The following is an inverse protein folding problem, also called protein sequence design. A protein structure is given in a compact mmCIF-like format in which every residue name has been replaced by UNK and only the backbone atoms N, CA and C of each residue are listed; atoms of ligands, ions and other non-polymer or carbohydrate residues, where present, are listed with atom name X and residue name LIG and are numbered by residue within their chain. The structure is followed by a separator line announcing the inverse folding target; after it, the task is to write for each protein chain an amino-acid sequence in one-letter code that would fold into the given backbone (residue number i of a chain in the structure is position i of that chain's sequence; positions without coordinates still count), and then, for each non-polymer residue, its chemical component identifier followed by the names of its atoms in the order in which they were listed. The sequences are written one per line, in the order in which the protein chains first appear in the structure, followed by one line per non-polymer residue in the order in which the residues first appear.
data_IF_420390360001
#
_entry.id   IF_420390360001
#
_cell.length_a   1.000
_cell.length_b   1.000
_cell.length_c   1.000
_cell.angle_alpha   90.00
_cell.angle_beta   90.00
_cell.angle_gamma   90.00
#
_symmetry.space_group_name_H-M   'P 1'
#
loop_
_entity.id
_entity.type
_entity.pdbx_description
1 polymer ?
#
# COMPACT_ATOMS: atom_id res chain seq x y z
N UNK A 1 -8.82 17.54 -15.44
CA UNK A 1 -7.91 16.20 -15.99
C UNK A 1 -7.30 16.45 -17.22
N UNK A 2 -5.89 16.72 -17.38
CA UNK A 2 -5.81 16.87 -18.85
C UNK A 2 -5.31 15.00 -19.23
N UNK A 3 -6.01 14.38 -20.08
CA UNK A 3 -6.09 12.74 -20.52
C UNK A 3 -5.35 12.89 -21.84
N UNK A 4 -5.19 13.69 -22.67
CA UNK A 4 -4.04 13.50 -23.94
C UNK A 4 -2.86 13.31 -23.23
N UNK A 5 -2.36 14.43 -22.10
CA UNK A 5 -1.09 14.56 -22.13
C UNK A 5 -0.93 13.03 -20.72
N UNK A 6 -1.97 12.62 -20.45
CA UNK A 6 -1.28 11.30 -19.56
C UNK A 6 -1.82 10.43 -20.04
N UNK A 7 -2.75 10.62 -21.41
CA UNK A 7 -2.19 8.96 -22.12
C UNK A 7 -0.97 8.98 -23.29
N UNK A 8 -0.78 10.20 -23.38
CA UNK A 8 0.91 10.13 -23.98
C UNK A 8 2.14 9.93 -23.13
N UNK A 9 1.70 10.17 -21.71
CA UNK A 9 2.91 9.66 -20.88
C UNK A 9 2.61 8.52 -20.35
N UNK A 10 1.74 7.65 -20.53
CA UNK A 10 1.34 6.19 -20.52
C UNK A 10 2.04 5.17 -21.57
N UNK A 11 1.98 5.82 -22.61
CA UNK A 11 2.41 5.11 -23.73
C UNK A 11 3.87 5.29 -24.08
N UNK A 12 4.44 6.54 -24.05
CA UNK A 12 5.55 7.03 -24.15
C UNK A 12 6.80 6.45 -23.05
N UNK A 13 6.32 5.32 -22.77
CA UNK A 13 7.56 5.05 -21.50
C UNK A 13 8.15 3.41 -22.15
N UNK A 14 9.69 3.06 -21.79
CA UNK A 14 9.82 1.93 -22.51
C UNK A 14 9.48 0.81 -22.69
N UNK A 15 8.23 0.54 -21.05
CA UNK A 15 7.70 -0.25 -21.31
C UNK A 15 5.95 0.27 -21.16
N UNK A 16 5.33 0.29 -22.60
CA UNK A 16 3.61 1.16 -22.42
C UNK A 16 3.12 0.35 -22.02
N UNK A 17 1.87 1.05 -21.33
CA UNK A 17 0.64 0.89 -20.69
C UNK A 17 -0.23 -0.33 -21.70
N UNK A 18 -0.51 -1.06 -21.59
CA UNK A 18 -1.43 -1.33 -22.22
C UNK A 18 -3.00 -0.79 -22.86
N UNK A 19 -3.96 -0.72 -23.57
CA UNK A 19 -5.12 0.15 -23.99
C UNK A 19 -6.15 0.38 -23.36
N UNK A 20 -6.51 -0.81 -22.85
CA UNK A 20 -7.31 -1.57 -21.55
C UNK A 20 -6.99 -0.89 -20.16
N UNK A 21 -5.65 -0.75 -20.36
CA UNK A 21 -5.44 -0.18 -18.80
C UNK A 21 -5.16 1.34 -18.66
N UNK A 22 -4.61 1.89 -20.07
CA UNK A 22 -4.94 3.03 -19.80
C UNK A 22 -6.35 3.56 -19.72
N UNK A 23 -7.49 2.81 -20.30
CA UNK A 23 -9.17 3.54 -20.03
C UNK A 23 -8.90 3.39 -18.63
N UNK A 24 -8.75 2.54 -17.36
CA UNK A 24 -9.03 1.56 -16.52
C UNK A 24 -8.33 2.95 -15.22
N UNK A 25 -7.04 3.36 -15.72
CA UNK A 25 -6.56 4.18 -15.27
C UNK A 25 -7.34 6.03 -15.22
N UNK A 26 -7.45 6.09 -16.05
CA UNK A 26 -7.95 7.11 -16.52
C UNK A 26 -9.64 7.55 -15.71
N UNK A 27 -10.25 6.79 -15.87
CA UNK A 27 -11.47 6.13 -15.30
C UNK A 27 -11.71 6.56 -13.34
N UNK A 28 -10.20 5.72 -12.91
CA UNK A 28 -10.10 6.00 -11.40
C UNK A 28 -9.69 7.37 -11.53
N UNK A 29 -8.99 8.07 -12.28
CA UNK A 29 -8.17 9.33 -11.86
C UNK A 29 -9.37 10.40 -11.86
N UNK A 30 -10.46 10.04 -12.88
CA UNK A 30 -11.60 11.47 -13.39
C UNK A 30 -12.94 10.81 -12.09
N UNK A 31 -12.52 9.23 -11.42
CA UNK A 31 -13.08 8.94 -10.00
C UNK A 31 -12.74 10.11 -8.96
N UNK A 32 -11.46 10.36 -8.67
CA UNK A 32 -10.77 10.90 -7.76
C UNK A 32 -11.43 12.23 -8.04
N UNK A 33 -10.52 12.92 -8.89
CA UNK A 33 -11.28 14.12 -9.38
C UNK A 33 -12.51 14.78 -9.49
N UNK A 34 -13.64 14.03 -9.41
CA UNK A 34 -15.10 14.06 -8.92
C UNK A 34 -15.01 14.13 -7.38
N UNK A 35 -14.80 13.25 -7.03
CA UNK A 35 -14.74 13.30 -5.43
C UNK A 35 -13.94 14.02 -5.05
N UNK A 36 -12.53 14.47 -5.24
CA UNK A 36 -11.99 15.97 -4.60
C UNK A 36 -12.85 17.20 -4.87
N UNK A 37 -13.77 17.37 -5.92
CA UNK A 37 -13.81 18.41 -6.02
C UNK A 37 -14.81 18.76 -4.59
N UNK A 38 -15.77 18.17 -4.34
CA UNK A 38 -16.72 18.08 -2.82
C UNK A 38 -15.73 19.24 -1.92
N UNK A 39 -14.23 19.27 -1.92
CA UNK A 39 -13.55 19.52 -1.28
C UNK A 39 -12.85 21.29 -0.98
N UNK A 40 -13.31 21.54 -2.79
CA UNK A 40 -12.87 22.38 -3.09
C UNK A 40 -11.22 22.59 -4.01
N UNK A 41 -11.17 20.95 -3.86
CA UNK A 41 -9.36 20.50 -4.32
C UNK A 41 -9.41 20.07 -5.88
N UNK A 42 -8.18 20.41 -6.64
CA UNK A 42 -7.63 20.13 -8.08
C UNK A 42 -6.67 19.23 -7.49
N UNK A 43 -6.97 18.05 -8.65
CA UNK A 43 -5.62 16.92 -8.73
C UNK A 43 -4.29 17.65 -8.80
N UNK A 44 -3.75 18.59 -8.82
CA UNK A 44 -2.89 19.27 -8.78
C UNK A 44 -2.52 19.75 -7.29
N UNK A 45 -3.96 20.66 -6.17
CA UNK A 45 -3.79 21.42 -4.81
C UNK A 45 -4.27 19.95 -4.32
N UNK A 46 -4.93 18.74 -4.21
CA UNK A 46 -5.11 17.47 -3.26
C UNK A 46 -3.62 17.30 -2.57
N UNK A 47 -4.44 16.68 -1.19
CA UNK A 47 -2.41 16.40 -0.30
C UNK A 47 -3.27 14.89 0.03
N UNK A 48 -2.35 14.14 1.02
CA UNK A 48 -2.53 12.98 1.64
C UNK A 48 -4.10 13.15 2.55
N UNK A 49 -4.51 14.34 3.00
CA UNK A 49 -5.91 14.44 3.81
C UNK A 49 -6.80 13.88 2.85
N UNK A 50 -7.39 14.54 1.57
CA UNK A 50 -8.21 14.07 0.94
C UNK A 50 -8.37 12.61 0.18
N UNK A 51 -6.99 12.53 0.36
CA UNK A 51 -6.51 10.86 -0.46
C UNK A 51 -6.74 9.91 0.64
N UNK A 52 -6.48 10.11 1.67
CA UNK A 52 -6.89 9.36 2.61
C UNK A 52 -8.55 8.87 2.90
N UNK A 53 -9.24 10.11 2.93
CA UNK A 53 -10.60 9.85 2.79
C UNK A 53 -11.17 9.46 1.51
N UNK A 54 -10.16 9.93 0.19
CA UNK A 54 -10.95 8.69 -0.82
C UNK A 54 -10.40 7.04 -0.84
N UNK A 55 -9.33 7.26 -0.13
CA UNK A 55 -8.79 5.41 0.25
C UNK A 55 -9.97 4.97 1.01
N UNK A 56 -10.71 5.53 2.08
CA UNK A 56 -11.73 4.83 2.70
C UNK A 56 -12.97 4.25 1.71
N UNK A 57 -13.12 5.20 1.09
CA UNK A 57 -14.37 4.95 0.02
C UNK A 57 -13.88 3.70 -0.73
N UNK A 58 -12.72 3.89 -1.44
CA UNK A 58 -12.13 2.38 -2.06
C UNK A 58 -12.36 1.36 -1.37
N UNK A 59 -11.86 1.19 0.18
CA UNK A 59 -12.03 0.18 1.09
C UNK A 59 -13.58 0.18 1.01
N UNK A 60 -14.19 0.88 1.70
CA UNK A 60 -15.67 0.28 1.90
C UNK A 60 -16.56 0.08 0.54
N UNK A 61 -16.19 0.32 -0.44
CA UNK A 61 -16.58 -0.31 -2.01
C UNK A 61 -15.72 -1.64 -2.28
N UNK A 62 -15.28 -1.95 -1.75
CA UNK A 62 -14.04 -3.32 -2.19
C UNK A 62 -13.53 -2.74 -3.61
N UNK A 63 -13.08 -1.84 -3.66
CA UNK A 63 -12.60 -1.22 -5.03
C UNK A 63 -10.99 -0.66 -5.00
N UNK A 64 -9.89 -1.06 -3.37
CA UNK A 64 -8.89 -0.85 -3.10
C UNK A 64 -7.61 -1.38 -3.48
N UNK A 65 -7.86 -1.89 -5.00
CA UNK A 65 -6.72 -2.22 -5.61
C UNK A 65 -5.61 -2.08 -6.03
N UNK A 66 -4.70 -2.81 -6.05
CA UNK A 66 -3.75 -2.28 -6.71
C UNK A 66 -3.52 -1.27 -7.76
N UNK A 67 -3.70 -1.66 -8.87
CA UNK A 67 -3.86 -1.28 -10.11
C UNK A 67 -4.69 0.32 -9.97
N UNK A 68 -6.04 0.26 -8.92
CA UNK A 68 -6.42 1.68 -8.72
C UNK A 68 -5.61 2.43 -7.99
N UNK A 69 -5.04 2.42 -6.91
CA UNK A 69 -3.93 3.20 -6.63
C UNK A 69 -2.78 3.16 -7.20
N UNK A 70 -2.47 2.21 -8.39
CA UNK A 70 -1.07 2.69 -9.34
C UNK A 70 -1.85 4.27 -9.89
N UNK A 71 -2.90 3.68 -10.73
CA UNK A 71 -3.44 4.92 -11.27
C UNK A 71 -3.65 6.28 -11.28
N UNK A 72 -3.87 6.12 -10.15
CA UNK A 72 -3.50 7.30 -8.94
C UNK A 72 -1.93 8.24 -9.14
N UNK A 73 -1.02 7.14 -8.55
CA UNK A 73 0.51 7.47 -8.42
C UNK A 73 0.70 8.03 -9.84
N UNK A 74 0.72 6.82 -11.04
CA UNK A 74 0.83 7.54 -12.36
C UNK A 74 0.59 8.66 -12.64
N UNK A 75 -1.12 8.82 -12.25
CA UNK A 75 -1.23 10.68 -12.65
C UNK A 75 -0.54 11.30 -11.47
N UNK A 76 -0.94 11.09 -10.41
CA UNK A 76 -0.27 12.45 -9.62
C UNK A 76 1.47 12.26 -9.65
N UNK A 77 2.21 11.61 -10.78
CA UNK A 77 3.62 11.59 -10.81
C UNK A 77 4.07 12.70 -12.27
N UNK A 78 2.49 12.13 -12.91
CA UNK A 78 2.59 12.85 -14.29
C UNK A 78 2.48 14.36 -14.42
N UNK A 79 1.80 14.62 -12.96
CA UNK A 79 1.58 16.34 -12.97
C UNK A 79 2.27 16.54 -11.76
N UNK A 80 3.09 16.08 -11.98
CA UNK A 80 4.31 16.45 -10.46
C UNK A 80 3.49 16.89 -8.61
N UNK A 81 2.48 16.54 -8.73
CA UNK A 81 2.00 16.28 -7.81
C UNK A 81 2.22 15.31 -6.18
N UNK A 82 3.51 15.77 -5.46
CA UNK A 82 4.61 15.04 -4.64
C UNK A 82 3.19 14.67 -3.40
N UNK A 83 3.05 15.60 -2.96
CA UNK A 83 1.64 15.74 -1.87
C UNK A 83 1.19 14.17 -1.82
N UNK A 84 0.24 14.20 -3.53
CA UNK A 84 -0.34 12.93 -3.47
C UNK A 84 0.43 11.62 -4.10
N UNK A 85 1.46 11.89 -4.60
CA UNK A 85 2.40 10.93 -5.12
C UNK A 85 2.94 10.29 -3.94
N UNK A 86 3.53 10.43 -3.25
CA UNK A 86 4.47 10.14 -2.03
C UNK A 86 3.32 9.13 -0.86
N UNK A 87 2.00 9.59 -0.81
CA UNK A 87 1.53 8.77 0.53
C UNK A 87 0.80 7.61 -0.60
N UNK A 88 0.53 7.58 -1.70
CA UNK A 88 -0.13 6.16 -2.42
C UNK A 88 1.22 5.62 -3.02
N UNK A 89 2.52 6.19 -2.89
CA UNK A 89 3.82 5.53 -3.26
C UNK A 89 4.03 4.20 -1.67
N UNK A 90 3.78 4.82 -0.90
CA UNK A 90 3.95 4.22 0.13
C UNK A 90 2.77 3.73 0.86
N UNK A 91 1.66 3.36 0.22
CA UNK A 91 0.71 2.10 0.49
C UNK A 91 0.82 1.12 -0.54
N UNK A 92 1.67 1.56 -2.08
CA UNK A 92 1.88 0.05 -3.27
C UNK A 92 3.53 -0.73 -2.04
N UNK A 93 4.36 0.35 -1.54
CA UNK A 93 5.71 -0.20 -1.13
C UNK A 93 4.99 -0.13 0.42
N UNK A 94 5.35 -2.22 0.60
CA UNK A 94 4.98 -2.46 1.67
C UNK A 94 3.48 -3.07 1.64
N UNK A 95 2.56 -3.06 0.84
CA UNK A 95 1.81 -3.45 0.76
C UNK A 95 1.27 -5.18 1.02
N UNK A 96 2.51 -5.62 1.33
CA UNK A 96 2.63 -7.43 1.13
C UNK A 96 3.04 -7.02 2.60
N UNK A 97 3.71 -6.11 3.55
CA UNK A 97 4.32 -7.09 4.71
C UNK A 97 3.66 -7.43 5.67
N UNK A 98 2.18 -7.26 5.77
CA UNK A 98 1.98 -7.70 6.87
C UNK A 98 1.01 -9.24 6.68
N UNK A 99 0.60 -9.21 5.31
CA UNK A 99 0.38 -11.13 4.80
C UNK A 99 1.89 -11.70 5.04
N UNK A 100 2.95 -11.39 4.74
CA UNK A 100 4.60 -11.80 4.85
C UNK A 100 4.30 -11.96 6.26
N UNK A 101 4.40 -11.11 7.58
CA UNK A 101 4.54 -11.37 8.65
C UNK A 101 3.35 -12.73 9.33
N UNK A 102 2.28 -12.40 8.57
CA UNK A 102 1.08 -13.64 9.01
C UNK A 102 1.74 -14.68 8.52
N UNK A 103 2.24 -14.99 7.61
CA UNK A 103 2.91 -16.34 7.05
C UNK A 103 3.98 -16.72 7.86
N UNK A 104 4.97 -15.98 7.93
CA UNK A 104 6.14 -16.05 8.99
C UNK A 104 5.68 -16.39 10.15
N UNK A 105 4.71 -15.77 10.94
CA UNK A 105 4.55 -16.06 12.36
C UNK A 105 3.31 -18.10 12.17
N UNK A 106 3.00 -18.62 10.50
CA UNK A 106 2.51 -19.54 10.55
C UNK A 106 3.85 -20.66 10.79
N UNK A 107 4.77 -20.05 10.14
CA UNK A 107 6.15 -20.96 9.62
C UNK A 107 6.90 -21.28 11.07
N UNK A 108 6.79 -20.33 12.31
CA UNK A 108 8.22 -19.61 12.96
C UNK A 108 6.88 -20.75 14.18
N UNK A 109 5.87 -20.19 14.17
CA UNK A 109 5.21 -20.69 15.84
C UNK A 109 3.82 -21.33 15.15
N UNK A 110 3.40 -21.68 14.34
CA UNK A 110 2.51 -22.57 13.72
C UNK A 110 0.98 -21.60 13.86
N UNK A 111 -0.45 -22.51 13.32
CA UNK A 111 -1.21 -21.84 12.83
C UNK A 111 -2.23 -20.85 13.85
N UNK A 112 -2.30 -21.63 14.91
CA UNK A 112 -2.83 -21.40 16.67
C UNK A 112 -2.32 -19.80 17.40
N UNK A 113 -1.24 -19.89 16.97
CA UNK A 113 -0.42 -18.61 17.55
C UNK A 113 -0.21 -17.42 16.38
N UNK A 114 -0.63 -18.23 15.46
CA UNK A 114 -0.52 -16.90 14.43
C UNK A 114 -1.93 -16.46 14.49
N UNK A 115 -3.19 -17.35 14.78
CA UNK A 115 -4.35 -16.58 14.56
C UNK A 115 -4.55 -15.69 15.83
N UNK A 116 -4.22 -16.19 17.18
CA UNK A 116 -4.16 -15.16 17.82
C UNK A 116 -3.13 -14.06 17.78
N UNK A 117 -2.41 -14.16 17.10
CA UNK A 117 -1.62 -12.45 16.97
C UNK A 117 -2.38 -11.81 15.97
N UNK A 118 -2.03 -12.40 14.22
CA UNK A 118 -2.56 -12.00 13.16
C UNK A 118 -3.53 -13.13 12.50
N UNK A 119 -4.67 -13.22 12.71
CA UNK A 119 -5.75 -13.95 11.58
C UNK A 119 -5.80 -12.91 10.60
N UNK A 120 -6.11 -13.75 9.80
CA UNK A 120 -6.49 -13.32 7.58
C UNK A 120 -7.66 -12.22 8.04
N UNK A 121 -8.24 -12.02 9.00
CA UNK A 121 -9.33 -11.08 8.79
C UNK A 121 -9.31 -10.11 9.42
N UNK A 122 -8.13 -9.93 10.73
CA UNK A 122 -7.22 -8.56 11.25
C UNK A 122 -6.21 -8.57 10.23
N UNK A 123 -6.13 -8.76 9.10
CA UNK A 123 -5.34 -8.16 7.96
C UNK A 123 -5.51 -6.49 7.72
N UNK A 124 -4.55 -6.25 7.49
CA UNK A 124 -5.15 -4.09 6.98
C UNK A 124 -5.15 -4.82 6.13
N UNK A 125 -6.63 -3.83 5.49
CA UNK A 125 -7.03 -3.56 3.82
C UNK A 125 -5.92 -2.92 3.26
N UNK A 126 -6.17 -3.08 1.87
CA UNK A 126 -5.04 -2.27 1.12
C UNK A 126 -5.57 -1.02 0.75
N UNK A 127 -4.61 0.30 1.37
CA UNK A 127 -4.86 1.81 1.38
C UNK A 127 -5.61 2.21 2.88
N UNK A 128 -5.51 1.46 4.01
CA UNK A 128 -5.62 1.89 4.94
C UNK A 128 -4.73 3.09 5.26
N UNK A 129 -4.66 4.02 5.75
CA UNK A 129 -3.92 4.91 6.09
C UNK A 129 -3.06 4.79 7.05
N UNK A 130 -2.12 5.64 6.92
CA UNK A 130 -0.66 5.09 8.21
C UNK A 130 -1.32 5.80 9.15
N UNK A 131 -1.90 6.43 9.90
CA UNK A 131 -2.03 6.90 10.85
C UNK A 131 -2.69 5.71 11.57
N UNK A 132 -3.58 4.89 10.81
CA UNK A 132 -4.62 3.69 11.78
C UNK A 132 -3.54 2.93 11.10
N UNK A 133 -2.90 2.24 10.31
CA UNK A 133 -1.53 1.22 10.17
C UNK A 133 -0.92 0.99 11.07
N UNK A 134 -0.27 2.50 12.01
CA UNK A 134 0.45 2.37 12.97
C UNK A 134 -0.48 1.76 13.85
N UNK A 135 -1.48 2.11 14.45
CA UNK A 135 -2.11 1.07 15.82
C UNK A 135 -2.37 0.01 15.46
N UNK A 136 -2.39 -0.56 14.25
CA UNK A 136 -2.68 -1.94 14.04
C UNK A 136 -1.36 -2.96 13.75
N UNK A 137 0.04 -2.17 13.62
CA UNK A 137 1.12 -2.39 14.47
C UNK A 137 1.56 -2.91 15.01
N UNK A 138 1.36 -1.83 16.27
CA UNK A 138 1.35 -1.65 17.33
C UNK A 138 0.37 -2.52 18.19
N UNK A 139 -0.71 -2.95 18.31
CA UNK A 139 -0.97 -3.78 18.69
C UNK A 139 -0.72 -5.05 18.16
N UNK A 140 -0.19 -5.40 17.06
CA UNK A 140 0.19 -6.95 16.48
C UNK A 140 1.69 -7.22 17.46
N UNK A 141 2.78 -6.24 17.28
CA UNK A 141 3.55 -6.55 17.75
C UNK A 141 3.29 -6.65 19.67
N UNK A 142 2.10 -5.82 20.12
CA UNK A 142 2.29 -6.04 21.67
C UNK A 142 1.12 -8.02 21.49
N UNK A 143 0.52 -8.17 20.66
CA UNK A 143 0.23 -9.73 20.84
C UNK A 143 1.42 -10.47 20.68
N UNK A 144 2.74 -10.03 20.11
CA UNK A 144 3.52 -11.03 19.63
C UNK A 144 4.29 -11.28 20.79
N UNK A 145 4.92 -9.92 21.50
CA UNK A 145 5.44 -9.97 22.66
C UNK A 145 4.36 -10.92 24.20
N UNK A 146 3.30 -10.66 24.07
CA UNK A 146 2.57 -11.05 25.28
C UNK A 146 2.90 -13.14 25.15
N UNK A 147 2.36 -13.44 23.06
CA UNK A 147 2.11 -14.96 23.28
C UNK A 147 3.64 -15.57 23.11
N UNK A 148 4.42 -14.82 22.45
CA UNK A 148 5.96 -15.40 21.75
C UNK A 148 6.84 -14.96 23.02
N UNK A 149 7.63 -16.17 23.45
CA UNK A 149 8.55 -16.04 23.96
C UNK A 149 10.01 -15.01 22.76
N UNK A 150 10.67 -13.97 23.56
CA UNK A 150 11.61 -13.35 22.73
C UNK A 150 12.41 -13.73 21.90
N UNK A 151 13.02 -14.88 21.74
CA UNK A 151 13.90 -15.91 20.50
C UNK A 151 12.58 -15.55 19.36
N UNK A 152 11.14 -16.67 19.39
CA UNK A 152 10.52 -16.55 18.56
C UNK A 152 10.19 -14.96 17.59
N UNK A 153 10.13 -14.18 19.17
CA UNK A 153 9.33 -12.72 18.13
C UNK A 153 10.56 -12.44 17.45
N UNK A 154 11.92 -12.39 17.80
CA UNK A 154 13.24 -12.00 16.66
C UNK A 154 13.39 -13.03 15.31
N UNK A 155 12.86 -14.28 15.72
CA UNK A 155 13.24 -14.84 14.35
C UNK A 155 12.20 -14.54 13.38
N UNK A 156 10.61 -14.68 13.49
CA UNK A 156 9.81 -14.06 12.83
C UNK A 156 10.49 -12.63 12.48
N UNK A 157 10.22 -11.48 13.03
CA UNK A 157 10.60 -10.58 12.30
C UNK A 157 11.61 -10.42 11.76
N UNK A 158 12.82 -10.76 11.64
CA UNK A 158 14.07 -10.86 11.02
C UNK A 158 13.88 -11.25 9.71
N UNK A 159 12.80 -12.22 9.20
CA UNK A 159 12.22 -12.90 8.12
C UNK A 159 11.02 -12.20 7.55
N UNK A 160 10.87 -10.58 7.94
CA UNK A 160 9.33 -10.24 7.49
C UNK A 160 9.61 -9.38 6.41
N UNK A 161 10.45 -9.35 5.90
CA UNK A 161 11.04 -8.06 4.95
C UNK A 161 11.04 -8.39 3.52
N UNK A 162 9.81 -7.73 2.76
CA UNK A 162 8.87 -8.12 2.40
C UNK A 162 9.06 -9.08 1.46
N UNK A 163 9.04 -10.25 1.82
CA UNK A 163 9.50 -11.79 1.84
C UNK A 163 10.72 -12.25 0.97
N UNK A 164 11.82 -10.66 1.28
CA UNK A 164 12.78 -10.87 0.20
C UNK A 164 13.79 -12.42 1.23
N UNK A 165 14.42 -13.45 0.42
CA UNK A 165 15.28 -13.60 0.99
C UNK A 165 15.96 -13.09 1.98
N UNK A 166 16.77 -13.61 3.69
CA UNK A 166 17.31 -13.12 4.81
C UNK A 166 18.77 -12.75 4.04
N UNK A 167 19.37 -13.14 2.85
CA UNK A 167 20.35 -13.04 2.66
C UNK A 167 20.36 -11.61 1.42
N UNK A 168 19.15 -11.32 1.20
CA UNK A 168 19.27 -10.60 0.28
C UNK A 168 19.93 -8.96 0.19
N UNK A 169 20.22 -8.82 1.34
CA UNK A 169 20.88 -7.40 1.38
C UNK A 169 21.82 -7.84 1.91
N UNK A 170 22.36 -8.64 2.52
CA UNK A 170 23.87 -9.35 2.88
C UNK A 170 25.31 -8.55 2.67
N UNK A 171 25.28 -8.05 1.12
CA UNK A 171 26.40 -7.47 0.71
C UNK A 171 26.05 -6.03 1.29
N UNK A 172 25.13 -5.39 1.21
CA UNK A 172 24.94 -4.11 1.20
C UNK A 172 25.29 -3.90 3.39
N UNK A 173 24.63 -4.64 3.91
CA UNK A 173 24.95 -4.73 5.49
C UNK A 173 26.66 -4.90 6.26
N UNK A 174 26.86 -5.42 5.01
CA UNK A 174 28.83 -6.03 5.34
C UNK A 174 29.74 -5.17 4.68
N UNK A 175 29.48 -3.74 4.45
CA UNK A 175 29.67 -2.57 4.05
C UNK A 175 30.16 -1.80 5.19
#
# INVERSE_FOLDING_TARGET
MDQEGFRKYLTDKEQPIPEEEIIENTKMVEKFERFIKQFGKTLETVTEVEFNKFSKVLIKEGTNTYPNYAALSRYANFIENHDLYLPILGILDGSEVMNVLHDRLREHVGEEKRDKILSKEDLPPLGMPDAEKMKVTQEIVKRMEKILDPSDCKKVLADVAHGLPRDFRKGEREK
#
